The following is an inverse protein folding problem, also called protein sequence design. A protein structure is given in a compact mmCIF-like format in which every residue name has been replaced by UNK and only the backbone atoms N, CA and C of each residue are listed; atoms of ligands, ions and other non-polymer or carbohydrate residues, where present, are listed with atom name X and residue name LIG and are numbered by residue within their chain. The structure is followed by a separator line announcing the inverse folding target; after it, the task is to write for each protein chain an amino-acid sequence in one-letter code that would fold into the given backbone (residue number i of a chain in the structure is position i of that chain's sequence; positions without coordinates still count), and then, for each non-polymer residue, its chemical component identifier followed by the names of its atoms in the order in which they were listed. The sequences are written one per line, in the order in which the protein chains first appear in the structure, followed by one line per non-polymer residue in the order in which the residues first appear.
data_IF_736599282228
#
_entry.id   IF_736599282228
#
_cell.length_a   1.000
_cell.length_b   1.000
_cell.length_c   1.000
_cell.angle_alpha   90.00
_cell.angle_beta   90.00
_cell.angle_gamma   90.00
#
_symmetry.space_group_name_H-M   'P 1'
#
loop_
_entity.id
_entity.type
_entity.pdbx_description
1 polymer ?
#
# COMPACT_ATOMS: atom_id res chain seq x y z
N UNK A 1 -10.77 -4.37 -32.58
CA UNK A 1 -12.61 -4.15 -31.80
C UNK A 1 -11.82 -4.94 -31.20
N UNK A 2 -11.91 -4.03 -29.59
CA UNK A 2 -12.33 -4.61 -28.18
C UNK A 2 -11.82 -6.07 -27.78
N UNK A 3 -10.91 -5.34 -26.51
CA UNK A 3 -11.66 -5.63 -24.87
C UNK A 3 -9.81 -5.99 -24.39
N UNK A 4 -9.87 -4.94 -23.95
CA UNK A 4 -9.27 -4.28 -22.63
C UNK A 4 -9.89 -3.88 -21.11
N UNK A 5 -10.34 -5.29 -20.25
CA UNK A 5 -11.03 -5.42 -19.34
C UNK A 5 -11.20 -6.17 -18.29
N UNK A 6 -9.69 -6.57 -17.99
CA UNK A 6 -9.21 -7.78 -16.91
C UNK A 6 -8.12 -7.08 -16.11
N UNK A 7 -7.82 -5.82 -16.05
CA UNK A 7 -6.40 -5.69 -15.12
C UNK A 7 -6.66 -4.92 -13.87
N UNK A 8 -7.93 -5.00 -13.64
CA UNK A 8 -8.13 -4.10 -12.17
C UNK A 8 -8.87 -5.16 -11.24
N UNK A 9 -9.67 -6.55 -11.33
CA UNK A 9 -9.59 -7.94 -10.88
C UNK A 9 -8.35 -8.20 -10.35
N UNK A 10 -7.36 -8.16 -10.94
CA UNK A 10 -5.88 -9.22 -11.18
C UNK A 10 -5.29 -8.19 -9.73
N UNK A 11 -5.65 -6.91 -8.90
CA UNK A 11 -5.02 -6.91 -8.20
C UNK A 11 -5.55 -7.08 -6.47
N UNK A 12 -6.84 -7.99 -6.97
CA UNK A 12 -7.21 -8.66 -5.72
C UNK A 12 -7.33 -10.01 -5.54
N UNK A 13 -7.48 -10.65 -6.93
CA UNK A 13 -7.42 -11.99 -7.40
C UNK A 13 -6.08 -12.78 -7.77
N UNK A 14 -5.09 -12.29 -7.51
CA UNK A 14 -3.59 -12.33 -7.38
C UNK A 14 -2.83 -12.21 -6.41
N UNK A 15 -4.05 -11.60 -4.96
CA UNK A 15 -3.43 -12.10 -3.89
C UNK A 15 -3.89 -13.69 -2.93
N UNK A 16 -4.22 -14.20 -3.76
CA UNK A 16 -4.47 -15.91 -3.35
C UNK A 16 -4.07 -16.44 -4.35
N UNK A 17 -2.91 -16.14 -5.56
CA UNK A 17 -2.69 -16.83 -6.14
C UNK A 17 -0.59 -17.19 -6.27
N UNK A 18 -0.43 -17.72 -5.41
CA UNK A 18 0.91 -18.15 -5.61
C UNK A 18 0.97 -20.12 -5.26
N UNK A 19 -0.16 -20.49 -5.97
CA UNK A 19 -0.03 -21.89 -6.42
C UNK A 19 -0.81 -22.10 -7.92
N UNK A 20 0.32 -22.88 -8.88
CA UNK A 20 -0.30 -23.62 -9.75
C UNK A 20 -1.30 -22.78 -11.01
N UNK A 21 -0.57 -22.66 -12.00
CA UNK A 21 -0.26 -23.94 -13.19
C UNK A 21 0.66 -23.53 -14.34
N UNK A 22 2.03 -23.46 -14.30
CA UNK A 22 2.69 -24.62 -15.42
C UNK A 22 2.75 -25.83 -15.01
N UNK A 23 1.80 -26.45 -15.59
CA UNK A 23 1.67 -28.13 -15.72
C UNK A 23 3.09 -28.47 -16.44
N UNK A 24 3.95 -28.76 -15.90
CA UNK A 24 4.88 -30.27 -15.80
C UNK A 24 3.89 -30.87 -15.03
N UNK A 25 3.15 -31.99 -15.80
CA UNK A 25 2.27 -32.95 -15.08
C UNK A 25 3.04 -33.36 -13.75
N UNK A 26 2.58 -34.38 -13.02
CA UNK A 26 2.17 -35.20 -11.93
C UNK A 26 3.15 -36.20 -12.98
N UNK A 27 4.15 -36.40 -11.54
CA UNK A 27 4.38 -38.01 -11.53
C UNK A 27 4.48 -37.73 -9.60
N UNK A 28 3.35 -38.55 -8.78
CA UNK A 28 3.43 -38.58 -7.76
C UNK A 28 5.00 -39.39 -7.47
N UNK A 29 5.66 -39.21 -6.83
CA UNK A 29 6.73 -39.78 -5.91
C UNK A 29 6.26 -39.35 -4.48
N UNK A 30 5.83 -40.47 -3.55
CA UNK A 30 5.61 -40.66 -2.53
C UNK A 30 7.67 -40.66 -2.51
N UNK A 31 7.96 -40.11 -1.84
CA UNK A 31 9.02 -40.16 -1.21
C UNK A 31 8.78 -40.17 0.19
N UNK A 32 9.37 -41.62 1.01
CA UNK A 32 8.86 -42.25 2.61
C UNK A 32 9.83 -41.69 3.10
N UNK A 33 9.87 -41.14 4.75
CA UNK A 33 10.30 -40.59 5.49
C UNK A 33 11.73 -42.00 5.42
N UNK A 34 12.64 -41.38 4.88
CA UNK A 34 14.52 -42.07 5.20
C UNK A 34 14.86 -41.47 4.53
N UNK A 35 16.18 -40.63 5.19
CA UNK A 35 17.29 -39.65 4.57
C UNK A 35 18.23 -39.26 4.91
N UNK A 36 19.55 -40.78 5.34
CA UNK A 36 20.46 -40.24 6.20
C UNK A 36 21.25 -39.32 5.11
N UNK A 37 21.72 -38.13 5.96
CA UNK A 37 22.51 -37.27 5.19
C UNK A 37 23.92 -37.46 5.68
N UNK A 38 24.87 -37.28 4.86
CA UNK A 38 26.49 -36.97 5.32
C UNK A 38 26.48 -35.76 5.35
N UNK A 39 27.49 -34.92 6.16
CA UNK A 39 28.16 -33.73 6.22
C UNK A 39 29.20 -33.89 5.69
N UNK A 40 29.92 -33.32 4.67
CA UNK A 40 31.40 -33.00 3.98
C UNK A 40 31.72 -31.86 4.46
N UNK A 41 33.02 -31.86 4.70
CA UNK A 41 33.47 -30.35 5.07
C UNK A 41 34.94 -30.59 3.78
N UNK A 42 34.50 -29.76 3.37
CA UNK A 42 36.01 -29.15 2.48
C UNK A 42 36.64 -28.24 2.97
N UNK A 43 38.00 -28.48 3.08
CA UNK A 43 38.85 -27.28 3.92
C UNK A 43 39.78 -26.70 2.76
N UNK A 44 39.09 -25.50 2.49
CA UNK A 44 39.80 -24.44 1.99
C UNK A 44 41.13 -23.80 2.29
N UNK A 45 42.69 -23.62 1.87
CA UNK A 45 43.13 -22.97 3.08
C UNK A 45 43.08 -22.03 2.71
N UNK A 46 43.55 -20.99 3.86
CA UNK A 46 43.07 -19.56 3.98
C UNK A 46 41.83 -18.85 4.23
N UNK A 47 40.55 -20.01 4.18
CA UNK A 47 38.96 -19.46 5.13
C UNK A 47 38.37 -20.80 5.54
N UNK A 48 38.21 -20.38 6.27
CA UNK A 48 37.09 -21.23 7.46
C UNK A 48 36.24 -22.60 7.08
N UNK A 49 36.56 -23.91 7.04
CA UNK A 49 35.84 -25.09 6.70
C UNK A 49 34.31 -24.53 6.16
N UNK A 50 33.59 -24.93 5.04
CA UNK A 50 32.54 -24.90 4.15
C UNK A 50 32.08 -26.61 4.50
N UNK A 51 30.78 -26.52 5.04
CA UNK A 51 30.28 -27.70 5.37
C UNK A 51 29.05 -27.65 4.57
N UNK A 52 28.78 -28.57 3.72
CA UNK A 52 27.63 -29.25 2.80
C UNK A 52 27.28 -30.96 3.24
N UNK A 53 25.63 -30.65 3.11
CA UNK A 53 24.85 -31.82 3.57
C UNK A 53 24.79 -32.60 2.01
N UNK A 54 25.26 -33.40 1.95
CA UNK A 54 25.05 -34.36 0.66
C UNK A 54 23.55 -35.12 0.90
N UNK A 55 22.65 -34.74 0.34
CA UNK A 55 21.42 -35.67 -0.02
C UNK A 55 21.73 -36.67 -1.24
N UNK A 56 22.04 -38.16 -0.83
CA UNK A 56 22.07 -38.94 -1.68
C UNK A 56 20.72 -39.59 -2.54
N UNK A 57 20.30 -39.21 -3.09
CA UNK A 57 19.23 -39.72 -4.51
C UNK A 57 19.72 -40.70 -4.97
N UNK A 58 19.43 -41.56 -5.16
CA UNK A 58 19.97 -42.95 -5.62
C UNK A 58 19.74 -43.01 -7.23
N UNK A 59 20.99 -43.67 -8.33
CA UNK A 59 21.00 -42.86 -9.22
C UNK A 59 20.58 -43.52 -10.48
N UNK A 60 19.87 -42.23 -11.38
CA UNK A 60 19.07 -42.87 -12.75
C UNK A 60 20.00 -42.09 -13.70
N UNK A 61 20.74 -42.45 -14.88
CA UNK A 61 21.82 -41.78 -15.48
C UNK A 61 20.80 -41.23 -16.46
N UNK A 62 19.50 -40.66 -16.53
CA UNK A 62 18.77 -39.75 -17.61
C UNK A 62 18.76 -38.41 -16.83
N UNK A 63 18.98 -38.77 -15.44
CA UNK A 63 18.94 -37.59 -14.79
C UNK A 63 20.40 -36.12 -15.19
N UNK A 64 21.80 -37.27 -15.44
CA UNK A 64 22.85 -36.68 -15.43
C UNK A 64 22.79 -35.48 -16.39
N UNK A 65 22.64 -35.65 -17.41
CA UNK A 65 22.69 -34.92 -19.20
C UNK A 65 21.75 -33.61 -18.78
N UNK A 66 20.61 -33.60 -18.60
CA UNK A 66 19.85 -32.40 -17.84
C UNK A 66 20.75 -31.50 -16.96
N UNK A 67 21.03 -32.14 -15.88
CA UNK A 67 21.81 -31.14 -14.45
C UNK A 67 22.88 -30.73 -15.24
N UNK A 68 23.69 -31.77 -15.91
CA UNK A 68 25.04 -30.80 -16.53
C UNK A 68 24.67 -29.83 -17.55
N UNK A 69 23.19 -29.58 -18.27
CA UNK A 69 22.90 -28.27 -19.27
C UNK A 69 22.56 -27.21 -18.47
N UNK A 70 21.77 -27.53 -16.97
CA UNK A 70 21.40 -26.61 -16.29
C UNK A 70 22.53 -25.66 -15.29
N UNK A 71 23.41 -26.43 -14.77
CA UNK A 71 24.19 -25.85 -14.01
C UNK A 71 25.25 -24.95 -14.88
N UNK A 72 25.88 -24.92 -16.46
CA UNK A 72 26.56 -24.35 -17.17
C UNK A 72 25.35 -23.46 -17.49
N UNK A 73 24.12 -23.05 -17.60
CA UNK A 73 23.66 -21.84 -17.76
C UNK A 73 23.25 -21.08 -16.23
N UNK A 74 23.48 -21.57 -15.15
CA UNK A 74 23.08 -20.89 -13.90
C UNK A 74 24.46 -19.93 -13.58
N UNK A 75 25.76 -20.41 -14.16
CA UNK A 75 26.98 -19.89 -13.47
C UNK A 75 27.25 -18.77 -14.10
N UNK A 76 26.47 -18.15 -15.37
CA UNK A 76 26.79 -17.10 -15.78
C UNK A 76 25.86 -16.09 -15.54
N UNK A 77 24.69 -16.66 -15.26
CA UNK A 77 23.52 -15.68 -14.35
C UNK A 77 23.51 -14.98 -12.38
N UNK A 78 24.82 -15.39 -12.21
CA UNK A 78 24.94 -15.63 -10.78
C UNK A 78 24.98 -14.20 -10.01
N UNK A 79 25.67 -13.02 -10.63
CA UNK A 79 25.79 -11.86 -10.15
C UNK A 79 24.70 -10.56 -10.20
N UNK A 80 23.88 -11.08 -10.73
CA UNK A 80 22.23 -10.34 -10.38
C UNK A 80 21.60 -11.24 -9.40
N UNK A 81 21.90 -12.26 -8.86
CA UNK A 81 21.06 -12.75 -8.16
C UNK A 81 22.11 -13.07 -6.93
N UNK A 82 22.84 -12.85 -6.45
CA UNK A 82 23.55 -12.37 -5.53
C UNK A 82 23.73 -10.87 -5.05
N UNK A 83 23.47 -9.97 -6.00
CA UNK A 83 23.46 -8.77 -5.75
C UNK A 83 21.59 -8.44 -5.34
N UNK A 84 20.65 -9.42 -5.57
CA UNK A 84 19.42 -9.00 -5.55
C UNK A 84 19.45 -10.28 -3.53
N UNK A 85 20.06 -10.90 -3.52
CA UNK A 85 19.95 -11.82 -2.31
C UNK A 85 20.65 -10.99 -1.40
N UNK A 86 22.03 -10.27 -1.30
CA UNK A 86 22.30 -9.61 -0.16
C UNK A 86 21.70 -8.29 0.26
N UNK A 87 20.72 -7.74 -1.00
CA UNK A 87 20.00 -6.71 -0.80
C UNK A 87 18.87 -6.92 -0.06
N UNK A 88 18.34 -8.01 -0.12
CA UNK A 88 17.55 -8.75 0.61
C UNK A 88 17.87 -8.89 1.97
N UNK A 89 18.93 -9.50 2.15
CA UNK A 89 19.04 -9.54 3.78
C UNK A 89 19.48 -8.51 4.29
N UNK A 90 20.36 -7.10 3.85
CA UNK A 90 20.48 -6.42 4.24
C UNK A 90 19.36 -5.55 4.44
N UNK A 91 17.95 -5.11 3.61
CA UNK A 91 17.00 -4.66 3.64
C UNK A 91 16.06 -5.48 5.11
N UNK A 92 16.37 -6.70 4.69
CA UNK A 92 15.99 -7.58 6.29
C UNK A 92 16.26 -7.37 7.64
N UNK A 93 17.46 -7.13 7.31
CA UNK A 93 18.02 -6.68 8.94
C UNK A 93 17.91 -5.27 9.28
N UNK A 94 18.16 -4.29 8.52
CA UNK A 94 18.03 -2.93 8.49
C UNK A 94 16.11 -2.58 9.07
N UNK A 95 15.36 -3.26 8.63
CA UNK A 95 13.96 -3.51 9.23
C UNK A 95 13.72 -4.10 10.37
N UNK A 96 14.34 -5.40 10.43
CA UNK A 96 14.04 -5.76 12.17
C UNK A 96 14.75 -5.29 12.91
N UNK A 97 15.59 -4.22 12.62
CA UNK A 97 16.50 -3.19 13.30
C UNK A 97 15.34 -2.11 14.17
N UNK A 98 15.02 -1.80 12.56
CA UNK A 98 14.25 -0.55 12.81
C UNK A 98 12.43 -1.21 13.58
N UNK A 99 12.36 -2.24 13.54
CA UNK A 99 10.57 -2.08 13.97
C UNK A 99 10.82 -2.91 15.60
N UNK A 100 12.05 -2.86 16.28
CA UNK A 100 12.36 -3.78 17.37
C UNK A 100 12.24 -2.20 18.67
N UNK A 101 12.62 -0.98 17.88
CA UNK A 101 12.26 0.41 18.41
C UNK A 101 11.20 1.15 17.70
N UNK A 102 10.40 0.96 17.36
CA UNK A 102 10.07 2.12 15.74
C UNK A 102 9.95 3.61 16.16
N UNK A 103 10.77 4.52 15.23
CA UNK A 103 10.29 5.50 14.99
C UNK A 103 9.54 5.87 13.99
N UNK A 104 9.11 6.99 13.64
CA UNK A 104 8.24 7.55 12.68
C UNK A 104 8.78 7.84 11.53
N UNK A 105 10.20 8.05 11.78
CA UNK A 105 11.23 8.33 10.49
C UNK A 105 12.14 6.84 10.18
N UNK A 106 12.31 6.68 10.69
CA UNK A 106 12.78 4.70 10.41
C UNK A 106 11.59 4.03 10.12
N UNK A 107 10.57 3.93 10.19
CA UNK A 107 9.33 3.14 9.55
C UNK A 107 8.95 3.56 8.76
N UNK A 108 9.11 4.89 8.37
CA UNK A 108 8.55 5.91 6.59
C UNK A 108 9.76 5.48 5.47
N UNK A 109 11.35 5.08 5.88
CA UNK A 109 12.18 5.11 5.18
C UNK A 109 12.02 3.51 4.85
N UNK A 110 11.93 2.91 5.82
CA UNK A 110 11.72 1.32 5.33
C UNK A 110 10.77 1.06 4.67
N UNK A 111 9.58 1.62 4.81
CA UNK A 111 8.11 1.62 3.59
C UNK A 111 8.81 2.26 2.19
N UNK A 112 9.58 3.14 2.28
CA UNK A 112 10.20 3.98 0.98
C UNK A 112 11.00 2.65 0.73
N UNK A 113 12.22 2.07 1.21
CA UNK A 113 12.96 1.05 0.49
C UNK A 113 12.29 -0.22 0.45
N UNK A 114 11.20 -0.28 0.81
CA UNK A 114 10.39 -1.43 0.58
C UNK A 114 9.70 -1.65 -0.82
N UNK A 115 9.25 -0.35 -0.79
CA UNK A 115 8.46 0.21 -2.36
C UNK A 115 9.10 -0.02 -3.16
N UNK A 116 10.75 0.53 -2.87
CA UNK A 116 11.44 0.06 -4.48
C UNK A 116 12.26 -0.74 -4.71
N UNK A 117 11.93 -1.76 -3.87
CA UNK A 117 12.38 -2.88 -3.86
C UNK A 117 11.70 -4.06 -4.46
N UNK A 118 10.30 -3.67 -4.71
CA UNK A 118 9.22 -3.81 -5.36
C UNK A 118 9.41 -4.01 -6.89
N UNK A 119 9.41 -5.04 -7.30
CA UNK A 119 9.94 -5.36 -9.06
C UNK A 119 7.98 -4.65 -10.01
N UNK A 120 7.37 -5.29 -9.67
CA UNK A 120 6.39 -4.97 -10.41
C UNK A 120 5.98 -3.21 -10.52
N UNK A 121 6.05 -2.62 -11.05
CA UNK A 121 6.34 -1.56 -11.50
C UNK A 121 4.77 -0.74 -10.88
N UNK A 122 3.48 -1.39 -11.19
CA UNK A 122 2.21 -0.86 -10.40
C UNK A 122 2.31 -1.20 -9.02
N UNK A 123 2.87 -1.97 -8.45
CA UNK A 123 2.57 -2.15 -6.75
C UNK A 123 3.25 -0.95 -6.58
N UNK A 124 4.96 -1.23 -7.01
CA UNK A 124 5.85 -0.30 -6.67
C UNK A 124 4.84 1.19 -6.07
N UNK A 125 4.63 2.07 -7.63
CA UNK A 125 4.43 3.62 -7.87
C UNK A 125 3.39 3.39 -6.71
N UNK A 126 1.95 2.39 -6.82
CA UNK A 126 1.43 2.40 -5.95
C UNK A 126 1.59 2.80 -4.22
N UNK A 127 2.10 1.69 -3.73
CA UNK A 127 3.07 1.80 -2.86
C UNK A 127 3.72 3.24 -2.31
N UNK A 128 4.40 3.66 -3.42
CA UNK A 128 5.01 5.35 -3.42
C UNK A 128 4.13 6.09 -3.21
N UNK A 129 2.74 6.44 -3.08
CA UNK A 129 1.92 7.29 -3.13
C UNK A 129 1.58 7.54 -1.75
N UNK A 130 1.32 6.14 -0.97
CA UNK A 130 1.05 6.18 0.62
C UNK A 130 2.77 6.79 1.86
N UNK A 131 3.86 5.80 0.83
CA UNK A 131 4.97 6.57 1.35
C UNK A 131 5.02 8.47 1.02
N UNK A 132 4.73 8.95 0.15
CA UNK A 132 4.49 10.14 0.04
C UNK A 132 3.62 10.79 1.00
N UNK A 133 2.52 10.26 1.11
CA UNK A 133 1.35 10.42 2.37
C UNK A 133 2.00 10.60 3.79
N UNK A 134 2.80 9.56 3.55
CA UNK A 134 3.83 9.80 5.06
C UNK A 134 4.81 10.22 5.13
N UNK A 135 5.43 10.89 4.82
CA UNK A 135 6.30 11.72 4.18
C UNK A 135 5.94 13.15 4.52
N UNK A 136 4.43 13.76 4.16
CA UNK A 136 3.87 14.62 4.29
C UNK A 136 3.36 15.09 5.52
N UNK A 137 3.01 13.63 6.23
CA UNK A 137 2.41 13.87 7.48
C UNK A 137 3.64 13.87 8.60
N UNK A 138 4.77 13.39 8.10
CA UNK A 138 6.09 13.23 8.76
C UNK A 138 6.86 14.83 9.04
N UNK A 139 6.17 15.49 7.98
CA UNK A 139 6.32 16.97 7.66
C UNK A 139 7.36 17.07 6.67
N UNK A 140 8.33 16.18 5.97
CA UNK A 140 9.14 15.86 5.00
C UNK A 140 8.35 16.23 3.67
N UNK A 141 8.00 17.20 3.29
CA UNK A 141 7.43 17.87 1.56
C UNK A 141 8.49 17.79 0.84
N UNK A 142 10.45 17.45 1.31
CA UNK A 142 10.88 17.33 0.66
C UNK A 142 11.56 15.92 0.06
N UNK A 143 11.54 14.99 0.68
CA UNK A 143 11.40 13.48 0.98
C UNK A 143 10.15 13.16 -0.14
N UNK A 144 8.92 13.77 0.12
CA UNK A 144 7.75 13.66 -0.48
C UNK A 144 7.46 13.80 -2.05
N UNK A 145 8.48 14.90 -2.54
CA UNK A 145 8.52 15.46 -3.78
C UNK A 145 9.01 14.29 -4.87
N UNK A 146 10.62 14.34 -3.75
CA UNK A 146 11.47 13.25 -4.51
C UNK A 146 11.03 11.42 -4.85
N UNK A 147 10.11 11.32 -3.20
CA UNK A 147 9.37 10.03 -3.60
C UNK A 147 8.17 9.79 -4.57
N UNK A 148 7.80 11.11 -4.70
CA UNK A 148 6.46 11.35 -5.58
C UNK A 148 7.12 11.25 -7.72
N UNK A 149 8.53 11.82 -7.79
CA UNK A 149 9.06 11.83 -8.97
C UNK A 149 9.54 10.46 -9.48
N UNK A 150 10.03 9.26 -8.37
CA UNK A 150 10.27 7.99 -8.63
C UNK A 150 8.76 7.53 -9.42
N UNK A 151 7.94 7.64 -8.98
CA UNK A 151 6.25 7.11 -9.00
C UNK A 151 6.59 7.11 -11.28
N UNK A 152 7.01 6.28 -11.73
CA UNK A 152 7.09 6.06 -13.49
C UNK A 152 5.77 6.06 -13.88
N UNK A 153 4.83 5.28 -13.24
CA UNK A 153 3.29 5.72 -13.94
C UNK A 153 2.84 7.22 -14.06
N UNK A 154 2.45 8.15 -14.91
CA UNK A 154 2.65 9.14 -15.39
C UNK A 154 0.74 9.27 -14.48
N UNK A 155 0.10 7.85 -14.59
CA UNK A 155 -1.54 8.87 -13.93
C UNK A 155 -2.01 7.74 -12.40
N UNK A 156 -0.69 7.45 -11.92
CA UNK A 156 0.01 7.30 -10.40
C UNK A 156 0.06 8.52 -9.65
N UNK A 157 1.26 9.00 -10.43
CA UNK A 157 1.49 10.16 -9.80
C UNK A 157 0.98 11.61 -9.51
N UNK A 158 -0.29 11.63 -10.61
CA UNK A 158 -1.08 12.73 -10.16
C UNK A 158 -1.62 12.37 -8.88
N UNK A 159 -2.27 11.28 -7.79
CA UNK A 159 -2.92 11.45 -6.79
C UNK A 159 -1.54 11.57 -5.73
N UNK A 160 -0.56 11.63 -5.92
CA UNK A 160 0.86 11.91 -5.02
C UNK A 160 0.96 13.48 -5.18
N UNK A 161 0.99 14.07 -6.21
CA UNK A 161 1.35 15.83 -6.63
C UNK A 161 0.20 15.93 -6.04
N UNK A 162 -1.30 15.60 -5.74
CA UNK A 162 -2.31 16.53 -5.15
C UNK A 162 -2.09 15.76 -3.71
N UNK A 163 -1.78 15.18 -2.85
CA UNK A 163 -1.12 14.92 -1.65
C UNK A 163 0.09 16.25 -1.38
N UNK A 164 0.99 16.38 -2.43
CA UNK A 164 2.04 17.88 -1.84
C UNK A 164 1.32 18.75 -2.32
N UNK A 165 0.77 19.09 -2.88
CA UNK A 165 -0.35 20.56 -3.34
C UNK A 165 -1.30 20.72 -2.28
N UNK A 166 -1.63 19.89 -1.41
CA UNK A 166 -3.05 19.82 0.06
C UNK A 166 -1.59 20.34 0.51
N UNK A 167 -0.64 19.50 0.79
CA UNK A 167 0.72 20.36 2.13
C UNK A 167 1.09 21.35 1.99
N UNK A 168 1.51 21.90 0.59
CA UNK A 168 2.21 23.20 0.61
C UNK A 168 0.71 24.33 0.78
N UNK A 169 -0.38 23.82 0.44
CA UNK A 169 -1.28 25.01 0.96
C UNK A 169 -1.34 25.28 2.20
N UNK A 170 -1.30 23.83 3.06
CA UNK A 170 -1.47 24.02 4.24
C UNK A 170 -0.82 24.77 4.76
N UNK A 171 0.71 24.62 4.60
CA UNK A 171 1.64 25.66 4.96
C UNK A 171 1.99 26.79 4.63
N UNK A 172 0.96 27.41 3.88
CA UNK A 172 0.58 28.78 2.96
C UNK A 172 1.46 29.17 1.63
N UNK A 173 2.08 28.34 1.33
CA UNK A 173 2.70 28.13 -0.13
C UNK A 173 1.62 27.64 -1.67
N UNK A 174 0.87 28.46 -1.39
CA UNK A 174 -0.57 28.41 -2.34
C UNK A 174 0.48 28.73 -3.81
N UNK A 175 1.16 29.31 -3.98
CA UNK A 175 1.95 29.41 -5.34
C UNK A 175 2.70 27.69 -5.75
N UNK A 176 3.24 27.26 -4.94
CA UNK A 176 3.65 25.40 -5.45
C UNK A 176 2.27 25.03 -5.44
N UNK A 177 1.33 25.04 -4.64
CA UNK A 177 0.07 24.38 -4.33
C UNK A 177 -0.83 24.42 -6.13
N UNK A 178 -0.85 25.91 -6.13
CA UNK A 178 -1.69 25.91 -7.39
C UNK A 178 -0.71 25.43 -8.66
N UNK A 179 0.73 25.87 -9.21
CA UNK A 179 1.22 25.40 -9.79
C UNK A 179 1.32 23.69 -9.85
N UNK A 180 1.24 22.85 -9.20
CA UNK A 180 0.81 21.32 -8.97
C UNK A 180 -0.48 21.16 -9.56
N UNK A 181 -2.05 21.92 -8.60
CA UNK A 181 -2.84 21.42 -8.82
C UNK A 181 -3.33 21.70 -10.72
N UNK A 182 -2.49 22.50 -11.14
CA UNK A 182 -2.92 23.30 -13.04
C UNK A 182 -1.73 21.86 -13.79
N UNK A 183 -0.97 21.56 -13.10
CA UNK A 183 -0.13 20.79 -13.83
C UNK A 183 -0.85 18.62 -14.15
N UNK A 184 -1.78 18.87 -12.58
CA UNK A 184 -2.82 17.74 -12.85
C UNK A 184 -4.01 17.95 -13.22
N UNK A 185 -4.60 18.75 -13.39
CA UNK A 185 -5.95 19.44 -14.36
C UNK A 185 -5.42 19.18 -15.91
N UNK A 186 -4.00 19.77 -16.71
CA UNK A 186 -3.63 19.49 -17.86
C UNK A 186 -3.53 17.82 -18.42
N UNK A 187 -3.52 16.84 -16.93
CA UNK A 187 -2.83 15.20 -17.18
C UNK A 187 -4.26 14.52 -16.96
N UNK A 188 -5.20 15.13 -16.64
CA UNK A 188 -6.01 14.35 -15.71
C UNK A 188 -7.32 13.26 -16.76
N UNK A 189 -7.46 14.62 -17.73
CA UNK A 189 -8.35 13.73 -19.21
C UNK A 189 -7.21 12.80 -19.83
N UNK A 190 -6.22 12.10 -19.74
CA UNK A 190 -5.43 11.54 -20.12
C UNK A 190 -5.71 9.62 -19.71
N UNK A 191 -5.95 9.96 -18.12
CA UNK A 191 -6.21 9.04 -17.01
C UNK A 191 -7.76 8.09 -17.62
N UNK A 192 -7.72 6.56 -17.98
CA UNK A 192 -8.64 5.90 -18.75
C UNK A 192 -9.05 4.69 -17.51
N UNK A 193 -8.90 4.81 -16.75
CA UNK A 193 -8.51 4.11 -15.40
C UNK A 193 -9.92 4.78 -14.68
N UNK A 194 -11.22 4.61 -14.70
CA UNK A 194 -12.49 5.44 -14.07
C UNK A 194 -11.94 5.25 -12.35
N UNK A 195 -11.81 4.37 -12.03
CA UNK A 195 -11.05 4.50 -10.29
C UNK A 195 -10.06 5.93 -9.97
N UNK A 196 -8.82 5.54 -10.52
CA UNK A 196 -7.84 6.37 -10.75
C UNK A 196 -8.61 7.85 -11.07
N UNK A 197 -9.07 8.17 -12.35
CA UNK A 197 -9.66 9.41 -12.80
C UNK A 197 -10.49 10.05 -11.29
N UNK A 198 -11.87 9.19 -10.66
CA UNK A 198 -12.46 9.63 -9.57
C UNK A 198 -11.32 9.83 -8.25
N UNK A 199 -10.35 9.25 -8.07
CA UNK A 199 -9.92 9.31 -7.25
C UNK A 199 -9.04 10.92 -7.35
N UNK A 200 -8.04 11.02 -8.26
CA UNK A 200 -7.56 12.29 -8.60
C UNK A 200 -8.54 13.27 -8.82
N UNK A 201 -10.01 13.30 -9.16
CA UNK A 201 -10.84 14.50 -8.83
C UNK A 201 -10.89 14.35 -7.56
N UNK A 202 -11.25 13.33 -6.86
CA UNK A 202 -11.61 13.81 -5.02
C UNK A 202 -10.72 14.48 -4.56
N UNK A 203 -9.23 13.95 -4.79
CA UNK A 203 -8.10 14.37 -4.09
C UNK A 203 -8.10 16.12 -4.72
N UNK A 204 -8.06 16.53 -5.84
CA UNK A 204 -7.98 17.90 -6.76
C UNK A 204 -8.90 18.47 -5.85
N UNK A 205 -10.08 18.15 -5.87
CA UNK A 205 -11.23 19.15 -4.89
C UNK A 205 -10.65 19.15 -3.57
N UNK A 206 -10.05 18.29 -2.88
CA UNK A 206 -9.33 18.83 -1.55
C UNK A 206 -8.62 19.69 -1.71
N UNK A 207 -7.22 19.34 -2.44
CA UNK A 207 -6.36 20.54 -2.40
C UNK A 207 -6.91 21.70 -2.91
N UNK A 208 -7.81 21.94 -4.21
CA UNK A 208 -8.28 23.12 -4.51
C UNK A 208 -8.93 23.85 -3.23
N UNK A 209 -9.89 22.98 -2.94
CA UNK A 209 -10.29 23.39 -1.02
C UNK A 209 -9.42 24.19 -0.27
N UNK A 210 -8.44 23.58 -0.24
CA UNK A 210 -6.99 24.05 0.91
C UNK A 210 -6.47 25.48 -0.16
N UNK A 211 -6.21 25.52 -1.02
CA UNK A 211 -5.65 27.07 -1.76
C UNK A 211 -7.29 28.04 -1.69
N UNK A 212 -8.25 27.25 -1.16
CA UNK A 212 -9.60 28.28 -1.16
C UNK A 212 -9.94 28.47 -2.32
N UNK A 213 -10.01 27.80 -3.52
CA UNK A 213 -10.44 27.73 -5.04
C UNK A 213 -11.94 26.50 -4.64
N UNK A 214 -12.48 26.97 -3.95
CA UNK A 214 -13.62 26.76 -4.10
C UNK A 214 -14.84 26.10 -5.06
N UNK A 215 -14.55 27.33 -6.04
CA UNK A 215 -15.11 26.99 -7.68
C UNK A 215 -14.98 25.74 -8.29
N UNK A 216 -13.38 25.85 -8.73
CA UNK A 216 -12.86 24.34 -9.15
C UNK A 216 -13.11 23.35 -7.91
N UNK A 217 -12.77 23.13 -6.84
CA UNK A 217 -13.44 22.04 -6.05
C UNK A 217 -14.13 21.87 -6.57
N UNK A 218 -15.22 22.43 -6.10
CA UNK A 218 -16.92 22.22 -6.35
C UNK A 218 -16.96 21.27 -8.35
N UNK A 219 -15.99 22.08 -8.88
CA UNK A 219 -16.22 21.17 -10.37
C UNK A 219 -15.81 20.01 -10.39
N UNK A 220 -14.77 19.53 -9.76
CA UNK A 220 -13.90 18.38 -9.78
C UNK A 220 -14.52 17.59 -8.83
N UNK A 221 -15.87 17.69 -7.75
CA UNK A 221 -16.40 17.20 -6.77
C UNK A 221 -17.69 16.34 -8.03
N UNK A 222 -18.15 17.38 -8.50
CA UNK A 222 -19.18 16.97 -9.62
C UNK A 222 -18.46 15.73 -11.03
N UNK A 223 -17.36 16.28 -11.42
CA UNK A 223 -16.39 15.08 -12.15
C UNK A 223 -16.83 13.70 -11.63
N UNK A 224 -16.13 13.62 -10.39
CA UNK A 224 -15.92 12.47 -9.19
C UNK A 224 -17.13 11.58 -9.27
N UNK A 225 -18.43 12.56 -9.18
CA UNK A 225 -19.12 12.10 -8.96
C UNK A 225 -20.35 11.55 -10.48
N UNK A 226 -19.88 11.62 -11.49
CA UNK A 226 -20.03 11.74 -12.79
C UNK A 226 -18.96 10.94 -12.81
N UNK A 227 -18.02 10.15 -12.47
CA UNK A 227 -17.21 8.96 -12.86
C UNK A 227 -17.49 7.52 -12.09
N UNK A 228 -17.61 8.29 -11.02
CA UNK A 228 -17.50 7.10 -9.49
C UNK A 228 -18.52 5.66 -10.04
N UNK A 229 -19.77 6.35 -11.24
CA UNK A 229 -20.65 4.78 -11.66
C UNK A 229 -19.89 4.16 -12.52
N UNK A 230 -18.95 4.65 -13.33
CA UNK A 230 -18.15 3.96 -14.16
C UNK A 230 -17.36 2.91 -13.72
N UNK A 231 -17.04 2.89 -12.70
CA UNK A 231 -16.22 2.09 -11.92
C UNK A 231 -16.44 0.35 -11.29
N UNK A 232 -16.28 -0.61 -11.66
CA UNK A 232 -16.93 -1.96 -11.64
C UNK A 232 -17.21 -2.45 -10.12
N UNK A 233 -15.91 -2.54 -9.52
CA UNK A 233 -15.77 -2.88 -8.31
C UNK A 233 -16.49 -2.29 -7.16
N UNK A 234 -17.49 -2.76 -6.54
CA UNK A 234 -18.25 -2.15 -5.31
C UNK A 234 -17.66 -1.62 -4.33
N UNK A 235 -16.03 -2.28 -3.75
CA UNK A 235 -15.19 -1.86 -2.98
C UNK A 235 -14.82 -0.98 -3.28
N UNK A 236 -14.80 -0.39 -4.12
CA UNK A 236 -13.95 0.25 -5.12
C UNK A 236 -14.34 1.99 -4.86
N UNK A 237 -16.05 1.52 -5.39
CA UNK A 237 -16.95 2.74 -5.55
C UNK A 237 -17.27 3.10 -4.20
N UNK A 238 -16.91 1.85 -2.92
CA UNK A 238 -17.16 2.51 -1.71
C UNK A 238 -16.45 3.56 -1.14
N UNK A 239 -15.00 3.26 -1.34
CA UNK A 239 -13.73 4.00 -1.15
C UNK A 239 -13.85 5.22 -1.88
N UNK A 240 -14.21 5.22 -2.92
CA UNK A 240 -14.14 6.82 -3.74
C UNK A 240 -15.40 7.82 -3.18
N UNK A 241 -16.67 6.69 -2.84
CA UNK A 241 -17.58 7.67 -2.62
C UNK A 241 -17.20 8.43 -1.02
N UNK A 242 -16.63 7.28 -0.36
CA UNK A 242 -16.11 8.32 1.03
C UNK A 242 -14.90 9.17 0.79
N UNK A 243 -13.90 9.13 -0.35
CA UNK A 243 -13.07 10.24 -0.56
C UNK A 243 -14.10 11.32 -1.02
N UNK A 244 -14.67 11.12 -1.94
CA UNK A 244 -15.80 12.30 -2.81
C UNK A 244 -16.67 12.88 -1.44
N UNK A 245 -16.98 12.34 -0.63
CA UNK A 245 -17.86 12.44 0.59
C UNK A 245 -16.86 13.52 1.55
N UNK A 246 -15.40 13.25 1.52
CA UNK A 246 -14.61 14.02 2.40
C UNK A 246 -14.26 15.37 1.28
N UNK A 247 -14.10 15.37 0.24
CA UNK A 247 -13.71 16.31 -0.52
C UNK A 247 -15.23 17.09 -0.57
N UNK A 248 -16.59 16.65 -0.51
CA UNK A 248 -17.87 17.96 -0.19
C UNK A 248 -17.84 18.21 1.23
N UNK A 249 -16.84 17.48 1.87
CA UNK A 249 -17.31 18.16 3.44
C UNK A 249 -16.39 19.41 3.96
N UNK A 250 -15.03 19.96 3.11
CA UNK A 250 -14.19 20.57 2.77
C UNK A 250 -14.61 21.97 1.66
N UNK A 251 -15.81 21.91 1.23
CA UNK A 251 -16.35 22.96 0.28
C UNK A 251 -18.08 22.95 1.36
N UNK A 252 -17.98 22.51 2.59
CA UNK A 252 -18.77 22.56 3.47
C UNK A 252 -20.58 22.34 2.96
N UNK A 253 -20.26 21.17 2.03
CA UNK A 253 -21.15 20.50 1.59
C UNK A 253 -21.36 19.22 2.40
N UNK A 254 -21.92 19.06 3.71
CA UNK A 254 -22.21 18.00 4.72
C UNK A 254 -23.10 17.14 4.20
N UNK A 255 -24.25 18.08 3.85
CA UNK A 255 -25.59 17.24 3.57
C UNK A 255 -25.13 16.33 1.66
N UNK A 256 -24.16 16.46 1.27
CA UNK A 256 -23.63 16.01 0.16
C UNK A 256 -22.93 14.62 0.39
N UNK A 257 -22.23 15.34 1.54
CA UNK A 257 -21.25 14.35 2.04
C UNK A 257 -21.98 13.09 3.21
N UNK A 258 -22.66 13.27 3.67
CA UNK A 258 -23.54 12.30 4.06
C UNK A 258 -24.25 11.29 3.73
N UNK A 259 -24.67 11.74 2.24
CA UNK A 259 -25.38 10.90 1.07
C UNK A 259 -24.26 10.06 0.83
N UNK A 260 -23.34 10.73 0.23
CA UNK A 260 -21.97 9.94 -0.27
C UNK A 260 -21.89 8.61 1.13
N UNK A 261 -21.66 8.93 1.92
CA UNK A 261 -21.22 7.98 3.14
C UNK A 261 -22.48 6.60 3.35
N UNK A 262 -23.08 6.91 3.09
CA UNK A 262 -24.15 6.03 2.80
C UNK A 262 -24.30 5.55 1.66
N UNK A 263 -24.04 6.27 0.50
CA UNK A 263 -23.61 5.00 -0.60
C UNK A 263 -22.67 4.30 -0.40
N UNK A 264 -21.48 4.47 -0.05
CA UNK A 264 -20.40 3.88 0.64
C UNK A 264 -20.62 2.76 1.20
N UNK A 265 -21.26 3.00 2.46
CA UNK A 265 -21.85 1.59 3.13
C UNK A 265 -22.51 0.68 1.81
N UNK A 266 -24.19 1.02 1.09
CA UNK A 266 -24.56 0.16 0.00
C UNK A 266 -23.77 -0.46 -0.62
N UNK A 267 -22.61 0.46 -1.06
CA UNK A 267 -21.37 -0.53 -1.74
C UNK A 267 -20.72 -1.60 -0.99
N UNK A 268 -20.22 -1.17 0.22
CA UNK A 268 -19.76 -2.33 1.67
C UNK A 268 -20.31 -3.40 1.24
N UNK A 269 -21.84 -3.37 1.75
CA UNK A 269 -22.97 -4.26 1.58
C UNK A 269 -22.73 -5.27 0.25
N UNK A 270 -22.39 -4.66 -0.68
CA UNK A 270 -22.34 -5.84 -2.09
C UNK A 270 -21.15 -6.29 -1.83
N UNK A 271 -19.99 -5.85 -0.43
CA UNK A 271 -18.71 -6.45 -1.13
C UNK A 271 -18.39 -7.69 0.11
N UNK A 272 -18.68 -8.80 -1.22
CA UNK A 272 -18.25 -9.96 -0.24
C UNK A 272 -16.62 -10.36 0.15
N UNK A 273 -15.64 -9.76 -0.31
CA UNK A 273 -14.36 -10.24 0.65
C UNK A 273 -14.00 -9.30 1.50
N UNK A 274 -13.77 -10.02 2.59
CA UNK A 274 -13.51 -9.62 4.28
C UNK A 274 -12.84 -8.50 4.31
N UNK A 275 -11.32 -8.75 3.14
CA UNK A 275 -10.31 -7.59 3.49
C UNK A 275 -10.56 -6.50 2.64
N UNK A 276 -11.82 -6.90 1.19
CA UNK A 276 -11.67 -5.04 0.72
C UNK A 276 -12.71 -4.60 1.57
N UNK A 277 -14.05 -5.35 2.27
CA UNK A 277 -14.52 -4.39 2.93
C UNK A 277 -14.57 -3.98 3.85
N UNK A 278 -13.20 -4.91 5.06
CA UNK A 278 -12.62 -3.63 6.34
C UNK A 278 -12.07 -2.98 5.58
N UNK A 279 -11.32 -2.52 4.14
CA UNK A 279 -9.86 -1.33 3.93
C UNK A 279 -11.54 -0.13 3.73
N UNK A 280 -12.81 -0.92 2.88
CA UNK A 280 -13.94 0.25 2.41
C UNK A 280 -14.36 1.10 3.75
N UNK A 281 -14.46 0.40 4.95
CA UNK A 281 -14.82 0.34 5.99
C UNK A 281 -14.31 1.75 6.86
N UNK A 282 -12.47 1.56 6.58
CA UNK A 282 -11.64 2.52 7.44
C UNK A 282 -11.81 3.47 6.68
N UNK A 283 -12.06 3.75 5.05
CA UNK A 283 -12.39 4.91 4.49
C UNK A 283 -13.33 5.60 4.70
N UNK A 284 -14.52 5.27 4.83
CA UNK A 284 -15.40 5.90 5.10
C UNK A 284 -15.61 6.16 6.97
N UNK A 285 -14.93 5.01 7.65
CA UNK A 285 -14.65 5.64 9.19
C UNK A 285 -13.48 7.30 9.32
N UNK A 286 -12.59 6.93 7.72
CA UNK A 286 -11.79 8.06 8.40
C UNK A 286 -13.10 9.45 7.64
N UNK A 287 -13.87 9.68 6.76
CA UNK A 287 -14.43 10.30 6.07
C UNK A 287 -15.56 10.59 7.67
N UNK A 288 -16.04 9.82 8.19
CA UNK A 288 -17.20 10.03 9.24
C UNK A 288 -16.60 11.16 10.44
N UNK A 289 -15.05 10.58 10.46
CA UNK A 289 -14.72 11.86 11.38
C UNK A 289 -14.51 12.96 11.07
N UNK A 290 -13.90 13.45 9.96
CA UNK A 290 -13.82 14.69 9.56
C UNK A 290 -15.07 15.23 8.90
N UNK A 291 -16.45 14.59 9.05
CA UNK A 291 -17.51 15.64 8.75
C UNK A 291 -18.30 15.76 10.25
N UNK A 292 -17.35 14.97 11.37
CA UNK A 292 -18.24 15.42 12.59
C UNK A 292 -19.14 14.37 13.10
N UNK A 293 -18.94 13.07 12.19
CA UNK A 293 -20.06 12.39 13.15
C UNK A 293 -19.30 11.06 13.71
N UNK A 294 -18.75 11.68 14.99
CA UNK A 294 -17.86 10.67 15.59
C UNK A 294 -18.34 9.26 16.07
N UNK A 295 -19.53 9.72 16.87
CA UNK A 295 -20.85 8.08 17.11
C UNK A 295 -20.18 7.17 16.05
N UNK A 296 -20.77 8.01 14.66
CA UNK A 296 -20.90 6.90 13.98
C UNK A 296 -19.41 6.18 13.67
N UNK A 297 -18.51 7.59 13.21
CA UNK A 297 -16.99 6.71 13.37
C UNK A 297 -16.55 5.44 14.12
N UNK A 298 -16.92 5.70 15.30
CA UNK A 298 -16.49 4.79 16.22
C UNK A 298 -17.55 3.03 15.74
N UNK A 299 -18.01 3.49 15.65
CA UNK A 299 -18.83 2.19 15.37
C UNK A 299 -18.55 1.50 14.23
N UNK A 300 -17.69 2.11 13.09
CA UNK A 300 -17.58 1.85 11.69
C UNK A 300 -16.15 1.14 12.18
N UNK A 301 -14.97 1.95 12.61
CA UNK A 301 -14.08 1.64 13.45
C UNK A 301 -14.05 0.05 13.72
N UNK A 302 -14.60 0.05 15.33
CA UNK A 302 -14.84 -1.44 15.46
C UNK A 302 -15.32 -2.27 14.65
N UNK A 303 -16.23 -2.15 13.44
CA UNK A 303 -16.53 -3.09 12.44
C UNK A 303 -15.31 -3.42 11.76
N UNK A 304 -14.46 -2.16 11.17
CA UNK A 304 -13.38 -2.66 10.38
C UNK A 304 -12.14 -3.39 11.29
N UNK A 305 -12.10 -3.24 12.89
CA UNK A 305 -10.97 -4.00 13.52
C UNK A 305 -11.59 -5.13 13.22
N UNK A 306 -12.94 -5.64 13.69
CA UNK A 306 -13.15 -6.74 14.31
C UNK A 306 -12.77 -7.90 12.43
N UNK A 307 -13.30 -7.22 11.69
CA UNK A 307 -12.84 -7.95 10.28
C UNK A 307 -11.41 -8.11 10.27
N UNK A 308 -11.08 -6.82 10.43
CA UNK A 308 -9.00 -7.13 10.40
C UNK A 308 -8.92 -8.22 10.97
N UNK A 309 -9.21 -8.45 12.20
CA UNK A 309 -8.81 -9.45 13.38
C UNK A 309 -8.68 -10.90 12.41
N UNK A 310 -10.03 -10.87 11.77
CA UNK A 310 -10.38 -12.04 11.07
C UNK A 310 -9.57 -12.74 9.64
N UNK A 311 -8.79 -11.50 9.35
CA UNK A 311 -7.91 -11.49 7.88
C UNK A 311 -6.59 -12.15 8.02
N UNK A 312 -5.93 -13.05 6.99
CA UNK A 312 -4.77 -13.40 7.27
C UNK A 312 -3.84 -12.31 7.12
N UNK A 313 -2.43 -12.80 7.50
CA UNK A 313 -1.07 -12.25 7.96
C UNK A 313 -1.35 -10.45 6.69
N UNK A 314 -0.87 -10.67 5.81
CA UNK A 314 -1.25 -9.59 4.54
C UNK A 314 -1.84 -8.65 4.78
N UNK A 315 -3.17 -8.81 4.68
CA UNK A 315 -4.18 -8.08 4.62
C UNK A 315 -4.67 -7.63 6.03
N UNK A 316 -4.50 -8.24 6.86
CA UNK A 316 -4.39 -7.48 8.34
C UNK A 316 -3.13 -6.61 8.89
N UNK A 317 -2.35 -6.85 8.35
CA UNK A 317 -1.32 -5.76 8.44
C UNK A 317 -1.46 -4.54 7.89
N UNK A 318 -2.09 -4.43 6.97
CA UNK A 318 -2.30 -3.06 5.68
C UNK A 318 -3.63 -2.56 6.73
N UNK A 319 -4.76 -3.44 6.98
CA UNK A 319 -6.08 -2.54 7.45
C UNK A 319 -5.43 -2.36 8.90
N UNK A 320 -4.90 -2.98 9.78
CA UNK A 320 -4.72 -2.66 11.07
C UNK A 320 -3.99 -1.00 11.27
N UNK A 321 -2.68 -0.96 10.16
CA UNK A 321 -2.11 0.24 10.31
C UNK A 321 -2.65 0.99 9.74
N UNK A 322 -3.48 1.08 8.73
CA UNK A 322 -4.71 2.07 8.30
C UNK A 322 -5.58 2.52 9.41
N UNK A 323 -6.13 1.75 10.06
CA UNK A 323 -6.83 1.89 11.35
C UNK A 323 -6.36 2.84 12.33
N UNK A 324 -4.96 2.53 12.51
CA UNK A 324 -4.66 3.05 13.97
C UNK A 324 -4.38 4.49 13.00
N UNK A 325 -3.68 4.57 11.97
CA UNK A 325 -3.40 6.29 11.67
C UNK A 325 -4.68 7.11 11.54
N UNK A 326 -5.69 6.71 11.41
CA UNK A 326 -6.90 7.08 11.69
C UNK A 326 -7.01 7.51 13.15
N UNK A 327 -7.13 6.11 13.77
CA UNK A 327 -7.10 6.84 15.28
C UNK A 327 -6.40 7.98 15.64
N UNK A 328 -5.35 7.51 15.51
CA UNK A 328 -4.07 8.55 15.89
C UNK A 328 -4.28 10.11 15.10
N UNK A 329 -4.68 10.22 14.05
CA UNK A 329 -5.42 11.36 13.19
C UNK A 329 -6.45 12.33 13.95
N UNK A 330 -7.41 11.64 14.36
CA UNK A 330 -8.58 11.97 15.26
C UNK A 330 -8.36 12.03 16.21
N UNK A 331 -7.02 11.85 17.09
CA UNK A 331 -6.58 12.18 18.52
C UNK A 331 -7.01 10.85 19.22
N UNK A 332 -7.12 9.68 18.91
CA UNK A 332 -7.48 8.78 19.94
C UNK A 332 -6.52 8.15 20.47
N UNK A 333 -5.22 8.49 20.95
CA UNK A 333 -4.25 7.99 20.64
C UNK A 333 -3.68 6.82 21.43
N UNK A 334 -4.70 6.20 22.43
CA UNK A 334 -4.72 5.00 23.81
C UNK A 334 -5.01 4.01 22.21
N UNK A 335 -6.27 4.36 21.86
CA UNK A 335 -6.52 2.85 20.43
C UNK A 335 -5.55 2.79 19.17
N UNK A 336 -4.80 4.11 18.98
CA UNK A 336 -4.04 4.05 18.03
C UNK A 336 -2.55 3.35 18.23
N UNK A 337 -2.54 3.61 19.57
CA UNK A 337 -0.96 2.60 20.37
C UNK A 337 -1.24 0.94 19.77
N UNK A 338 -2.62 0.98 20.55
CA UNK A 338 -2.97 -0.27 20.72
C UNK A 338 -2.68 -1.64 19.17
N UNK A 339 -3.67 -0.47 18.28
CA UNK A 339 -4.14 -0.85 17.44
C UNK A 339 -2.23 -0.85 16.40
N UNK A 340 -1.63 -0.52 16.30
CA UNK A 340 -0.61 -0.28 15.73
C UNK A 340 0.80 -0.99 15.66
N UNK A 341 0.27 -1.16 17.83
CA UNK A 341 1.46 -2.64 17.90
C UNK A 341 0.72 -4.21 17.20
N UNK A 342 -0.11 -4.16 17.19
CA UNK A 342 -0.98 -5.16 16.38
C UNK A 342 -0.40 -5.30 15.23
N UNK A 343 -0.15 -4.15 14.21
CA UNK A 343 0.38 -4.05 13.19
C UNK A 343 1.64 -4.32 12.95
N UNK A 344 2.70 -3.71 13.77
CA UNK A 344 4.30 -3.78 13.69
C UNK A 344 4.21 -5.53 13.83
N UNK A 345 3.41 -6.47 14.77
CA UNK A 345 3.67 -8.11 14.68
C UNK A 345 3.41 -8.21 13.41
N UNK A 346 2.17 -7.93 12.82
CA UNK A 346 2.04 -8.71 11.45
C UNK A 346 2.95 -8.25 10.31
N UNK A 347 2.84 -7.20 10.28
CA UNK A 347 4.75 -6.77 8.97
C UNK A 347 5.79 -7.37 9.64
N UNK A 348 6.16 -7.84 10.66
CA UNK A 348 7.15 -8.45 10.90
C UNK A 348 7.28 -10.18 10.59
N UNK A 349 6.00 -10.82 10.11
CA UNK A 349 5.80 -11.62 9.05
C UNK A 349 5.32 -11.67 8.17
N UNK A 350 5.47 -10.80 7.58
CA UNK A 350 5.52 -10.55 5.94
C UNK A 350 6.70 -10.57 5.41
N UNK A 351 7.24 -11.42 4.32
CA UNK A 351 8.25 -11.59 3.65
C UNK A 351 8.73 -10.67 2.39
N UNK A 352 7.18 -10.42 2.02
CA UNK A 352 7.36 -9.55 0.51
C UNK A 352 7.24 -8.07 0.19
N UNK A 353 8.27 -7.35 -0.14
CA UNK A 353 8.10 -5.95 -0.06
C UNK A 353 6.90 -4.96 -0.55
N UNK A 354 6.11 -5.40 -1.86
CA UNK A 354 4.91 -4.54 -2.15
C UNK A 354 3.51 -4.58 -1.07
N UNK A 355 3.54 -5.97 -0.08
CA UNK A 355 2.51 -5.72 1.18
C UNK A 355 3.33 -4.65 1.70
N UNK A 356 4.42 -4.95 2.35
CA UNK A 356 5.12 -4.33 3.54
C UNK A 356 4.79 -2.55 3.54
N UNK A 357 5.15 -1.89 2.02
CA UNK A 357 5.47 -0.51 1.78
C UNK A 357 4.48 -0.20 2.15
N UNK A 358 3.15 -0.35 2.05
CA UNK A 358 1.78 0.77 2.13
C UNK A 358 1.61 0.65 3.69
N UNK A 359 1.61 -0.76 4.25
CA UNK A 359 1.09 -0.91 5.82
C UNK A 359 2.26 -0.17 6.76
N UNK A 360 3.82 -0.34 6.02
CA UNK A 360 4.87 0.23 6.49
C UNK A 360 4.55 1.94 6.66
N UNK A 361 4.09 2.44 5.63
CA UNK A 361 3.70 3.89 5.17
C UNK A 361 2.78 4.42 6.28
N UNK A 362 1.15 3.83 6.50
CA UNK A 362 0.72 3.98 7.53
C UNK A 362 1.20 3.79 9.06
N UNK A 363 2.15 2.45 9.27
CA UNK A 363 2.74 2.84 10.46
C UNK A 363 3.23 3.91 10.85
N UNK A 364 4.16 4.16 10.17
CA UNK A 364 4.89 5.27 9.99
C UNK A 364 4.50 7.05 10.37
N UNK A 365 3.03 6.75 9.08
CA UNK A 365 2.07 7.64 9.52
C UNK A 365 1.78 8.17 10.55
N UNK A 366 0.88 7.06 11.44
CA UNK A 366 0.63 6.99 12.95
C UNK A 366 1.79 7.47 13.79
N UNK A 367 2.82 7.07 14.20
CA UNK A 367 3.88 7.26 14.98
C UNK A 367 4.30 8.74 14.51
N UNK A 368 3.81 9.66 13.66
CA UNK A 368 4.90 10.69 13.41
C UNK A 368 3.83 11.53 13.94
N UNK A 369 2.11 10.89 14.31
CA UNK A 369 0.95 11.42 14.36
C UNK A 369 1.04 11.53 16.29
N UNK A 370 1.57 10.09 16.94
CA UNK A 370 1.31 10.47 18.01
C UNK A 370 2.84 10.82 18.58
N UNK A 371 4.08 10.90 17.71
CA UNK A 371 5.08 11.90 18.60
C UNK A 371 4.93 13.05 18.16
N UNK A 372 4.46 13.62 17.15
CA UNK A 372 3.78 14.73 17.32
C UNK A 372 2.29 15.51 16.83
N UNK A 373 1.97 15.52 18.05
CA UNK A 373 -0.23 15.63 17.68
C UNK A 373 -0.57 17.15 16.61
N UNK A 374 0.41 17.41 16.53
CA UNK A 374 -0.07 19.25 16.27
C UNK A 374 0.03 19.41 14.82
N UNK A 375 0.78 18.92 13.85
CA UNK A 375 1.30 19.41 12.63
C UNK A 375 0.27 19.85 11.23
N UNK A 376 -0.97 19.19 11.37
CA UNK A 376 -1.51 18.72 10.32
C UNK A 376 -2.72 19.15 10.59
N UNK A 377 -3.61 19.89 11.34
CA UNK A 377 -5.32 19.77 11.71
C UNK A 377 -5.82 20.98 10.70
N UNK A 378 -6.47 20.62 9.47
CA UNK A 378 -6.99 21.82 8.94
C UNK A 378 -7.64 22.36 10.42
N UNK A 379 -7.92 23.54 10.38
CA UNK A 379 -8.43 24.29 11.29
C UNK A 379 -9.42 24.38 10.93
N UNK A 380 -10.36 24.13 11.63
CA UNK A 380 -12.32 23.50 11.78
C UNK A 380 -12.93 24.86 10.84
#
# INVERSE_FOLDING_TARGET
MIKPLYLICIICSLWLLTTAEKTIANTKLLIPYNTQSKIISILIPGVRALRFQELLIEKDKTIKRHLQSVNLKLITSSREHTQNLWLDEELLETRKSCLRSPTSSCVIEQAHAEAKATTDIWRRDFSLIFVTEAQVKFGDITAATETTEAIKNASLRLPALLIIAKAHAVVGNFQEANKITNEVANNIEKIRMPYIRTWVFALSASALTATKNFKHARMNILEALQTVGQIKESSTRAEMHALIASAQAGVSNLSGASENINRAFTEVDKTEDPFLSALALTFIASTQSEVGQNKNYKRTISTALTKALTLRTRPRALVLAFISSIQAETGDISAAKETIESAIVAVNMIPDAHSLAPALAFIGKTLAQIDSPTHLRPSR
#
